data_IF_473133611956
#
_entry.id   IF_473133611956
#
_cell.length_a   1.000
_cell.length_b   1.000
_cell.length_c   1.000
_cell.angle_alpha   90.00
_cell.angle_beta   90.00
_cell.angle_gamma   90.00
#
_symmetry.space_group_name_H-M   'P 1'
#
loop_
_entity.id
_entity.type
_entity.pdbx_description
1 polymer ?
#
# COMPACT_ATOMS: atom_id res chain seq x y z
N UNK A 1 23.01 18.79 15.15
CA UNK A 1 21.49 19.01 15.61
C UNK A 1 21.03 19.42 16.52
N UNK A 2 19.60 19.24 16.65
CA UNK A 2 18.83 19.65 17.63
C UNK A 2 19.08 18.14 18.72
N UNK A 3 19.07 18.49 19.81
CA UNK A 3 19.42 17.32 20.93
C UNK A 3 17.37 17.31 21.75
N UNK A 4 16.65 17.58 20.87
CA UNK A 4 14.95 17.36 21.24
C UNK A 4 13.88 17.00 19.99
N UNK A 5 13.39 16.32 20.53
CA UNK A 5 12.13 15.35 19.47
C UNK A 5 11.79 16.84 18.91
N UNK A 6 11.43 17.12 18.04
CA UNK A 6 10.50 17.82 17.09
C UNK A 6 8.69 17.45 17.79
N UNK A 7 8.54 16.35 18.05
CA UNK A 7 6.99 15.85 17.89
C UNK A 7 6.62 15.95 19.53
N UNK A 8 7.35 15.95 20.84
CA UNK A 8 7.39 16.49 22.01
C UNK A 8 8.20 17.15 22.55
N UNK A 9 9.11 17.58 22.36
CA UNK A 9 9.82 18.32 22.99
C UNK A 9 10.97 17.63 24.16
N UNK A 10 10.90 16.43 23.70
CA UNK A 10 11.80 15.25 25.05
C UNK A 10 12.84 15.46 24.79
N UNK A 11 13.67 15.24 25.50
CA UNK A 11 14.90 14.78 24.84
C UNK A 11 15.55 13.64 24.13
N UNK A 12 17.07 13.26 22.85
CA UNK A 12 16.54 12.20 22.47
C UNK A 12 18.29 11.49 21.63
N UNK A 13 17.50 10.65 21.61
CA UNK A 13 19.18 9.67 21.33
C UNK A 13 20.07 10.00 20.09
N UNK A 14 21.13 10.68 20.97
CA UNK A 14 22.03 11.08 19.46
C UNK A 14 21.70 11.49 18.43
N UNK A 15 21.83 10.77 17.43
CA UNK A 15 21.34 11.48 15.80
C UNK A 15 20.06 11.38 15.36
N UNK A 16 19.00 10.49 16.15
CA UNK A 16 18.09 10.05 15.77
C UNK A 16 17.04 11.20 15.17
N UNK A 17 16.16 11.05 14.21
CA UNK A 17 15.52 12.25 14.10
C UNK A 17 14.23 12.70 15.62
N UNK A 18 13.51 11.47 16.11
CA UNK A 18 12.29 11.63 17.37
C UNK A 18 13.22 10.70 18.53
N UNK A 19 12.54 11.47 19.25
CA UNK A 19 12.82 10.06 20.62
C UNK A 19 11.99 8.53 19.99
N UNK A 20 12.60 7.72 20.74
CA UNK A 20 11.96 6.51 21.64
C UNK A 20 10.48 6.22 21.16
N UNK A 21 10.12 7.03 22.58
CA UNK A 21 8.23 7.24 22.54
C UNK A 21 7.51 7.03 21.36
N UNK A 22 8.30 8.65 20.45
CA UNK A 22 7.46 9.16 19.50
C UNK A 22 7.68 7.87 18.10
N UNK A 23 9.05 7.32 18.00
CA UNK A 23 9.07 6.50 17.22
C UNK A 23 8.30 5.19 16.81
N UNK A 24 8.74 4.57 18.59
CA UNK A 24 7.21 3.65 18.94
C UNK A 24 5.96 3.70 18.39
N UNK A 25 5.26 5.19 18.84
CA UNK A 25 4.30 5.30 18.76
C UNK A 25 3.79 5.65 17.42
N UNK A 26 4.34 6.18 16.15
CA UNK A 26 4.40 5.95 15.28
C UNK A 26 4.60 4.50 14.33
N UNK A 27 5.62 3.60 14.75
CA UNK A 27 5.70 2.33 14.14
C UNK A 27 4.28 1.49 14.38
N UNK A 28 3.78 2.16 15.86
CA UNK A 28 2.75 1.03 16.13
C UNK A 28 1.10 1.27 15.89
N UNK A 29 1.31 2.76 15.50
CA UNK A 29 0.06 3.22 15.15
C UNK A 29 0.10 3.60 13.39
N UNK A 30 0.82 3.40 12.39
CA UNK A 30 0.43 3.54 11.33
C UNK A 30 1.55 2.39 10.67
N UNK A 31 1.92 1.12 10.98
CA UNK A 31 2.86 0.59 10.31
C UNK A 31 3.91 0.78 9.49
N UNK A 32 4.99 2.06 9.96
CA UNK A 32 6.24 2.71 9.28
C UNK A 32 7.33 2.21 9.37
N UNK A 33 7.83 1.17 9.04
CA UNK A 33 9.11 0.81 9.12
C UNK A 33 10.29 1.84 8.74
N UNK A 34 10.86 2.40 10.18
CA UNK A 34 12.09 3.62 10.26
C UNK A 34 13.32 3.00 9.53
N UNK A 35 14.14 3.04 8.37
CA UNK A 35 15.27 2.87 8.46
C UNK A 35 16.19 2.81 9.47
N UNK A 36 16.72 1.73 10.25
CA UNK A 36 18.00 2.34 11.00
C UNK A 36 18.86 2.29 10.41
N UNK A 37 19.91 3.51 10.56
CA UNK A 37 21.11 3.60 10.42
C UNK A 37 22.49 2.83 11.00
N UNK A 38 22.38 1.54 10.02
CA UNK A 38 23.71 0.92 10.31
C UNK A 38 24.70 1.29 11.02
N UNK A 39 25.23 1.04 12.43
CA UNK A 39 26.42 0.98 13.07
C UNK A 39 27.72 -0.14 12.52
N UNK A 40 28.57 0.01 12.29
CA UNK A 40 30.11 -0.41 11.14
C UNK A 40 30.15 -1.59 12.21
N UNK A 41 30.69 -2.95 11.61
CA UNK A 41 31.44 -4.00 12.47
C UNK A 41 32.57 -4.29 10.61
N UNK A 42 33.67 -3.79 11.12
CA UNK A 42 34.33 -4.49 10.09
C UNK A 42 34.93 -5.78 11.01
N UNK A 43 35.69 -7.18 9.77
CA UNK A 43 37.27 -7.40 10.02
C UNK A 43 37.61 -7.56 8.44
N UNK A 44 38.79 -7.41 8.40
CA UNK A 44 39.85 -8.46 7.52
C UNK A 44 39.93 -8.60 5.95
N UNK A 45 40.52 -8.84 4.95
CA UNK A 45 42.09 -8.62 5.05
C UNK A 45 42.36 -9.04 3.42
N UNK A 46 43.03 -8.25 3.11
CA UNK A 46 44.40 -8.69 1.97
C UNK A 46 45.24 -7.73 1.73
N UNK A 47 46.42 -8.27 1.78
CA UNK A 47 47.53 -7.55 1.50
C UNK A 47 47.58 -7.82 -0.22
N UNK A 48 48.34 -6.70 -1.03
CA UNK A 48 49.41 -7.13 -1.32
C UNK A 48 50.08 -5.72 -1.64
N UNK A 49 51.42 -5.26 -2.10
CA UNK A 49 52.58 -4.41 -2.25
C UNK A 49 52.39 -3.77 -3.92
N UNK A 50 53.37 -3.32 -4.50
CA UNK A 50 54.53 -2.32 -3.75
C UNK A 50 54.68 -1.26 -4.30
N UNK A 51 55.62 -0.37 -4.32
CA UNK A 51 56.99 0.62 -5.30
C UNK A 51 56.15 1.75 -5.34
N UNK A 52 57.44 2.85 -5.30
CA UNK A 52 57.72 4.52 -5.62
C UNK A 52 58.83 4.11 -6.66
N UNK A 53 59.26 5.91 -7.23
CA UNK A 53 58.49 6.41 -7.65
C UNK A 53 58.58 6.90 -9.49
N UNK A 54 58.10 7.67 -9.96
CA UNK A 54 58.97 8.66 -10.85
C UNK A 54 58.84 10.09 -10.59
N UNK A 55 59.73 10.74 -11.39
CA UNK A 55 60.16 11.89 -11.37
C UNK A 55 60.41 12.90 -12.78
N UNK A 56 59.80 13.91 -12.90
CA UNK A 56 60.46 15.20 -13.67
C UNK A 56 59.71 16.72 -12.92
N UNK A 57 60.55 18.00 -12.27
CA UNK A 57 61.46 18.40 -13.20
C UNK A 57 60.36 19.28 -13.89
N UNK A 58 60.36 20.72 -14.14
CA UNK A 58 60.89 22.02 -14.79
C UNK A 58 61.26 23.21 -13.99
N UNK A 59 61.71 23.94 -14.71
CA UNK A 59 62.46 24.55 -13.94
C UNK A 59 62.04 26.53 -14.58
N UNK A 60 61.59 27.32 -13.38
CA UNK A 60 61.51 28.84 -14.17
C UNK A 60 61.99 29.63 -13.36
N UNK A 61 63.33 30.09 -12.89
CA UNK A 61 64.06 31.02 -11.71
C UNK A 61 63.81 32.42 -12.30
N UNK A 62 63.52 33.24 -11.66
CA UNK A 62 63.82 34.78 -11.67
C UNK A 62 64.02 35.65 -10.56
N UNK A 63 65.13 35.80 -10.05
CA UNK A 63 65.64 36.72 -8.74
C UNK A 63 65.21 38.07 -8.56
N UNK A 64 65.23 39.25 -8.01
CA UNK A 64 64.99 39.25 -6.65
C UNK A 64 64.53 40.50 -6.18
N UNK A 65 64.82 41.40 -4.75
CA UNK A 65 65.70 41.29 -3.76
C UNK A 65 65.10 41.51 -2.42
N UNK A 66 66.13 41.64 -1.70
CA UNK A 66 66.49 42.25 -0.29
C UNK A 66 65.56 43.67 0.33
N UNK A 67 65.57 44.52 1.54
CA UNK A 67 66.06 44.41 2.63
C UNK A 67 65.16 44.46 3.81
N UNK A 68 65.40 43.49 4.72
CA UNK A 68 66.62 44.00 6.55
C UNK A 68 66.20 45.49 6.78
N UNK A 69 66.44 45.37 8.08
CA UNK A 69 67.43 44.74 9.01
C UNK A 69 66.70 45.72 10.76
N UNK A 70 66.96 45.15 11.83
CA UNK A 70 66.78 45.36 12.88
C UNK A 70 66.07 45.97 14.12
N UNK A 71 65.95 45.17 14.91
CA UNK A 71 65.00 46.74 16.48
C UNK A 71 66.63 46.68 17.38
N UNK A 72 66.32 48.42 18.03
CA UNK A 72 67.27 48.19 19.34
C UNK A 72 66.03 49.00 20.12
N UNK A 73 66.89 49.30 21.20
CA UNK A 73 66.05 49.87 22.63
C UNK A 73 66.74 50.78 22.61
N UNK A 74 66.16 52.06 23.18
CA UNK A 74 66.50 52.79 24.21
C UNK A 74 65.17 53.79 25.12
N UNK A 75 65.31 54.00 26.39
CA UNK A 75 63.81 54.31 27.15
C UNK A 75 64.10 55.71 27.15
N UNK A 76 62.76 56.46 28.25
CA UNK A 76 62.50 57.98 29.30
C UNK A 76 62.38 58.95 28.48
N UNK A 77 61.33 59.83 28.07
CA UNK A 77 61.02 60.22 29.41
C UNK A 77 59.48 60.67 29.04
N UNK A 78 58.64 61.48 30.59
CA UNK A 78 57.43 61.51 30.84
C UNK A 78 57.29 63.26 30.62
N UNK A 79 56.16 63.44 30.49
CA UNK A 79 54.88 64.87 30.45
C UNK A 79 53.93 64.68 29.85
N UNK A 80 52.93 65.22 30.30
CA UNK A 80 51.41 64.89 29.32
C UNK A 80 50.88 66.31 28.58
N UNK A 81 50.19 66.06 27.55
CA UNK A 81 49.03 66.97 27.06
C UNK A 81 48.28 66.78 26.54
N UNK A 82 46.58 66.68 26.68
CA UNK A 82 45.84 66.64 26.31
C UNK A 82 45.45 67.49 24.69
N UNK A 83 45.04 66.52 23.74
CA UNK A 83 44.29 66.80 23.12
C UNK A 83 43.92 65.88 21.48
N UNK A 84 42.66 65.62 21.08
CA UNK A 84 42.18 65.33 20.29
C UNK A 84 42.19 63.64 19.41
N UNK A 85 43.69 63.17 20.04
CA UNK A 85 43.68 61.83 19.55
C UNK A 85 43.21 60.36 19.70
N UNK A 86 41.97 60.72 20.99
CA UNK A 86 41.20 59.80 21.03
C UNK A 86 39.74 60.01 19.52
N UNK A 87 39.75 60.61 19.02
CA UNK A 87 38.43 61.21 18.19
C UNK A 87 38.49 59.99 16.64
N UNK A 88 39.72 59.82 16.55
CA UNK A 88 40.02 58.62 15.38
C UNK A 88 39.77 57.89 15.71
N UNK A 89 40.33 57.16 17.40
CA UNK A 89 39.80 55.75 17.47
C UNK A 89 38.57 55.70 18.00
N UNK A 90 37.36 56.60 18.70
CA UNK A 90 36.58 56.42 18.75
C UNK A 90 35.08 56.47 17.07
N UNK A 91 36.21 57.50 16.10
CA UNK A 91 35.79 57.55 14.29
C UNK A 91 35.99 55.73 13.93
N UNK A 92 36.92 55.02 14.10
CA UNK A 92 37.16 53.75 14.05
C UNK A 92 36.83 52.43 14.58
N UNK A 93 36.51 52.37 15.76
CA UNK A 93 35.53 51.97 16.46
C UNK A 93 33.96 52.09 16.19
N UNK A 94 33.66 53.28 15.70
CA UNK A 94 32.13 53.53 14.73
C UNK A 94 32.33 53.47 13.36
N UNK A 95 32.94 53.30 12.76
CA UNK A 95 33.22 52.76 11.59
C UNK A 95 33.15 50.88 11.27
N UNK A 96 33.93 50.61 12.45
CA UNK A 96 33.78 48.86 12.55
C UNK A 96 31.92 48.65 13.25
N UNK A 97 31.97 49.47 13.73
CA UNK A 97 30.38 48.59 14.54
C UNK A 97 29.47 49.27 13.46
N UNK A 98 29.34 50.03 12.24
CA UNK A 98 28.58 50.27 11.15
C UNK A 98 28.75 49.27 10.62
N UNK A 99 30.07 48.90 10.26
CA UNK A 99 30.06 47.65 8.92
C UNK A 99 29.51 46.43 9.84
N UNK A 100 29.95 45.80 10.58
CA UNK A 100 29.48 44.92 11.67
C UNK A 100 27.70 45.10 11.76
N UNK A 101 27.29 45.96 11.77
CA UNK A 101 25.62 46.50 11.98
C UNK A 101 25.13 46.14 10.32
N UNK A 102 26.06 46.88 9.26
CA UNK A 102 25.35 46.40 8.33
C UNK A 102 25.29 44.88 7.48
N UNK A 103 26.14 44.17 7.98
CA UNK A 103 26.52 42.99 7.94
C UNK A 103 25.43 42.00 8.50
N UNK A 104 25.47 42.52 9.93
CA UNK A 104 24.30 41.52 10.57
C UNK A 104 22.97 42.45 10.04
N UNK A 105 22.53 43.18 9.42
CA UNK A 105 21.42 43.84 9.15
C UNK A 105 20.76 43.28 7.42
N UNK A 106 22.00 43.03 6.67
CA UNK A 106 22.13 42.48 5.77
C UNK A 106 22.23 40.69 5.84
N UNK A 107 22.39 40.01 6.22
CA UNK A 107 22.49 38.46 7.40
C UNK A 107 20.96 38.25 7.42
N UNK A 108 20.50 39.13 8.45
CA UNK A 108 18.62 39.09 9.01
C UNK A 108 18.24 39.81 7.75
N UNK A 109 18.04 40.33 7.27
CA UNK A 109 16.75 40.91 6.30
C UNK A 109 16.81 40.03 5.00
N UNK A 110 18.50 39.64 4.64
CA UNK A 110 17.71 38.63 3.70
C UNK A 110 17.11 37.46 3.63
N UNK A 111 17.76 36.96 5.32
CA UNK A 111 17.04 35.56 5.66
C UNK A 111 15.26 35.53 5.58
N UNK A 112 14.62 37.16 6.59
CA UNK A 112 13.93 37.05 6.20
C UNK A 112 13.24 37.24 5.50
N UNK A 113 13.39 37.89 4.17
CA UNK A 113 13.02 37.79 2.70
C UNK A 113 13.08 36.26 1.94
N UNK A 114 13.60 35.70 2.17
CA UNK A 114 14.19 34.28 1.73
C UNK A 114 13.20 33.50 2.55
N UNK A 115 12.82 33.42 4.21
CA UNK A 115 11.96 32.53 4.50
C UNK A 115 10.98 32.95 4.09
N UNK A 116 9.61 34.16 3.53
CA UNK A 116 9.51 34.84 3.24
C UNK A 116 9.22 34.28 2.00
N UNK A 117 10.02 34.07 0.97
CA UNK A 117 9.77 33.67 0.12
C UNK A 117 10.07 32.39 -0.03
N UNK A 118 10.21 31.50 0.38
CA UNK A 118 9.72 30.17 0.92
C UNK A 118 8.33 29.49 0.96
N UNK A 119 8.35 30.03 2.09
CA UNK A 119 6.45 30.23 2.44
C UNK A 119 5.75 30.57 1.33
N UNK A 120 5.70 32.00 0.49
CA UNK A 120 4.99 32.38 -0.39
C UNK A 120 4.62 31.43 -1.53
N UNK A 121 6.18 30.75 -1.66
CA UNK A 121 6.32 29.19 -2.94
C UNK A 121 5.58 28.41 -1.68
N UNK A 122 5.61 27.92 -1.18
CA UNK A 122 4.68 26.78 -0.45
C UNK A 122 3.26 26.80 0.10
N UNK A 123 2.87 27.70 0.50
CA UNK A 123 1.38 28.19 0.45
C UNK A 123 1.07 28.13 -0.90
N UNK A 124 1.75 28.60 -2.21
CA UNK A 124 1.26 28.43 -3.59
C UNK A 124 1.21 27.25 -4.25
N UNK A 125 2.05 26.24 -4.07
CA UNK A 125 1.96 24.64 -4.05
C UNK A 125 0.98 23.96 -3.61
N UNK A 126 0.70 24.26 -1.59
CA UNK A 126 0.01 23.76 -1.01
C UNK A 126 0.27 22.16 -0.96
N UNK A 127 0.91 21.41 -0.93
CA UNK A 127 1.54 20.42 -1.21
C UNK A 127 2.27 19.67 0.16
N UNK A 128 1.82 18.51 0.33
CA UNK A 128 3.24 18.16 1.89
C UNK A 128 4.26 18.24 1.54
N UNK A 129 4.85 18.10 0.69
CA UNK A 129 6.14 18.29 -0.36
C UNK A 129 6.60 19.85 0.24
N UNK A 130 6.19 20.83 0.11
CA UNK A 130 6.26 22.25 -0.09
C UNK A 130 6.16 22.90 1.01
N UNK A 131 5.17 22.29 2.27
CA UNK A 131 5.50 22.99 3.35
C UNK A 131 6.78 21.86 4.38
N UNK A 132 6.85 20.41 4.21
CA UNK A 132 8.09 20.21 4.55
C UNK A 132 9.31 20.81 4.25
N UNK A 133 9.39 21.04 2.94
CA UNK A 133 10.80 21.65 2.13
C UNK A 133 11.01 22.78 2.98
N UNK A 134 9.61 23.64 2.98
CA UNK A 134 9.77 25.16 3.96
C UNK A 134 10.15 25.05 5.25
N UNK A 135 9.97 23.48 6.28
CA UNK A 135 9.85 23.68 7.69
C UNK A 135 11.68 23.25 7.79
N UNK A 136 11.77 22.47 6.58
CA UNK A 136 13.36 21.93 6.53
C UNK A 136 14.12 23.02 6.71
N UNK A 137 13.63 23.84 5.29
CA UNK A 137 14.77 25.03 5.29
C UNK A 137 14.91 26.13 6.37
N UNK A 138 13.76 26.50 6.95
CA UNK A 138 13.39 27.49 7.68
C UNK A 138 12.96 26.93 9.61
N UNK A 139 13.66 25.89 9.76
CA UNK A 139 12.98 25.13 11.22
C UNK A 139 13.04 26.05 12.18
N UNK A 140 13.30 27.68 12.18
CA UNK A 140 12.66 28.47 13.41
C UNK A 140 12.25 29.62 12.12
N UNK A 141 11.54 29.37 10.91
CA UNK A 141 11.05 30.70 10.02
C UNK A 141 10.02 31.18 10.66
N UNK A 142 9.53 32.19 10.51
CA UNK A 142 8.25 32.73 11.07
C UNK A 142 6.98 32.17 10.79
N UNK A 143 6.78 31.37 9.84
CA UNK A 143 5.36 30.79 9.47
C UNK A 143 5.97 28.75 9.57
N UNK A 144 6.61 28.42 10.34
CA UNK A 144 6.72 27.26 10.73
C UNK A 144 5.64 26.64 11.09
N UNK A 145 4.67 27.05 12.35
CA UNK A 145 3.66 26.70 12.67
C UNK A 145 2.26 27.28 11.60
N UNK A 146 2.40 27.98 11.12
CA UNK A 146 1.63 27.68 10.09
C UNK A 146 1.33 26.67 8.72
N UNK A 147 2.79 26.20 8.84
CA UNK A 147 3.05 25.40 7.81
C UNK A 147 2.67 23.83 8.72
N UNK A 148 2.68 24.03 9.63
CA UNK A 148 2.61 22.87 10.30
C UNK A 148 1.36 22.51 10.28
N UNK A 149 0.48 23.23 10.42
CA UNK A 149 -1.17 23.60 10.86
C UNK A 149 -1.59 23.38 9.34
N UNK A 150 -1.45 23.29 8.10
CA UNK A 150 -1.42 23.30 6.99
C UNK A 150 -1.47 22.17 6.29
N UNK A 151 -0.48 21.44 6.82
CA UNK A 151 0.72 20.07 6.92
C UNK A 151 -0.14 19.17 7.54
N UNK A 152 -1.01 19.38 8.62
CA UNK A 152 -2.05 18.63 9.60
C UNK A 152 -3.14 18.41 8.81
N UNK A 153 -3.44 19.57 8.36
CA UNK A 153 -5.05 19.77 7.41
C UNK A 153 -5.15 18.98 6.49
N UNK A 154 -4.14 19.38 5.50
CA UNK A 154 -3.71 18.30 4.16
C UNK A 154 -4.14 17.01 4.45
N UNK A 155 -3.05 16.16 5.34
CA UNK A 155 -3.02 14.67 5.84
C UNK A 155 -4.17 14.01 6.85
N UNK A 156 -5.38 15.28 7.09
CA UNK A 156 -6.74 14.64 7.89
C UNK A 156 -7.39 14.81 6.58
N UNK A 157 -7.64 15.64 5.61
CA UNK A 157 -8.47 15.49 4.49
C UNK A 157 -8.20 14.25 3.42
N UNK A 158 -7.05 13.66 3.90
CA UNK A 158 -6.88 12.62 3.09
C UNK A 158 -6.69 11.38 4.05
N UNK A 159 -6.91 11.83 5.19
CA UNK A 159 -7.03 10.34 6.18
C UNK A 159 -8.77 10.36 6.36
N UNK A 160 -9.56 11.24 6.16
CA UNK A 160 -10.98 11.29 5.60
C UNK A 160 -11.78 10.84 4.11
N UNK A 161 -10.86 11.24 3.54
CA UNK A 161 -10.90 10.44 2.22
C UNK A 161 -10.88 8.98 2.07
N UNK A 162 -9.99 8.43 2.96
CA UNK A 162 -9.40 7.12 3.02
C UNK A 162 -10.35 6.29 3.67
N UNK A 163 -10.70 6.70 4.33
CA UNK A 163 -11.85 6.43 5.42
C UNK A 163 -12.57 6.34 5.07
N UNK A 164 -13.58 6.30 3.71
CA UNK A 164 -14.60 6.66 3.11
C UNK A 164 -14.34 5.48 2.34
N UNK A 165 -13.89 5.30 1.59
CA UNK A 165 -12.84 4.29 0.69
C UNK A 165 -13.02 2.89 1.33
N UNK A 166 -12.39 2.94 2.28
CA UNK A 166 -12.61 1.38 3.11
C UNK A 166 -13.69 1.29 2.82
N UNK A 167 -14.88 1.63 2.67
CA UNK A 167 -16.56 0.69 2.98
C UNK A 167 -16.95 1.37 1.47
N UNK A 168 -15.77 1.80 0.51
CA UNK A 168 -16.53 2.13 -0.96
C UNK A 168 -16.67 0.38 -1.67
N UNK A 169 -17.30 0.04 -2.83
CA UNK A 169 -17.11 -1.05 -3.75
C UNK A 169 -16.76 -0.56 -5.07
N UNK A 170 -17.04 1.15 -5.49
CA UNK A 170 -16.39 1.73 -6.23
C UNK A 170 -14.92 1.78 -7.15
N UNK A 171 -14.69 0.55 -7.49
CA UNK A 171 -13.39 0.63 -8.31
C UNK A 171 -12.74 1.71 -8.78
N UNK A 172 -13.37 2.56 -9.46
CA UNK A 172 -13.02 3.97 -10.16
C UNK A 172 -12.76 4.82 -8.69
N UNK A 173 -12.95 5.49 -8.12
CA UNK A 173 -12.70 5.98 -6.61
C UNK A 173 -11.41 5.76 -5.85
N UNK A 174 -11.02 4.11 -5.78
CA UNK A 174 -9.45 3.98 -5.28
C UNK A 174 -8.60 4.32 -6.44
N UNK A 175 -8.76 4.16 -7.95
CA UNK A 175 -8.02 4.18 -9.10
C UNK A 175 -7.68 6.24 -9.09
N UNK A 176 -9.18 7.41 -8.36
CA UNK A 176 -8.69 8.29 -8.68
C UNK A 176 -7.96 8.84 -7.84
N UNK A 177 -8.16 8.33 -6.19
CA UNK A 177 -7.17 8.10 -5.26
C UNK A 177 -5.88 7.95 -5.49
N UNK A 178 -5.02 6.55 -6.04
CA UNK A 178 -4.14 6.39 -6.44
C UNK A 178 -3.67 7.62 -7.13
N UNK A 179 -4.13 8.38 -7.97
CA UNK A 179 -3.84 9.13 -9.41
C UNK A 179 -3.89 10.30 -8.60
N UNK A 180 -4.44 11.00 -7.68
CA UNK A 180 -4.70 12.14 -7.05
C UNK A 180 -3.31 12.19 -5.41
N UNK A 181 -3.64 11.19 -5.01
CA UNK A 181 -2.58 11.02 -4.09
C UNK A 181 -1.39 10.16 -3.90
N UNK A 182 -0.38 10.28 -5.04
CA UNK A 182 0.59 9.04 -5.78
C UNK A 182 2.11 8.65 -4.95
N UNK A 183 1.52 9.55 -3.79
CA UNK A 183 2.42 9.38 -2.60
C UNK A 183 2.22 9.14 -1.11
N UNK A 184 0.85 8.70 -1.12
CA UNK A 184 0.21 8.75 0.14
C UNK A 184 0.67 7.21 0.93
N UNK A 185 1.10 7.56 2.66
CA UNK A 185 0.99 6.30 2.93
C UNK A 185 -0.06 5.26 2.59
N UNK A 186 -1.26 5.76 2.76
CA UNK A 186 -2.40 4.93 2.33
C UNK A 186 -2.33 3.95 1.09
N UNK A 187 -1.77 4.24 -0.12
CA UNK A 187 -1.47 3.50 -0.85
C UNK A 187 -1.44 2.08 -1.44
N UNK A 188 -0.78 1.77 -0.49
CA UNK A 188 -0.76 0.10 -0.46
C UNK A 188 -2.25 -0.50 0.35
N UNK A 189 -2.93 0.25 1.30
CA UNK A 189 -3.85 -0.48 1.85
C UNK A 189 -5.38 -0.08 0.59
N UNK A 190 -4.94 1.06 -0.11
CA UNK A 190 -5.97 1.27 -1.29
C UNK A 190 -5.92 0.20 -2.21
N UNK A 191 -4.37 -0.28 -2.95
CA UNK A 191 -4.69 -1.28 -4.15
C UNK A 191 -5.05 -2.51 -3.11
N UNK A 192 -4.41 -2.88 -1.63
CA UNK A 192 -4.99 -3.99 -1.54
C UNK A 192 -6.81 -4.02 -1.36
N UNK A 193 -7.50 -3.13 -1.05
CA UNK A 193 -8.96 -2.91 -1.39
C UNK A 193 -9.41 -3.06 -3.08
N UNK A 194 -8.97 -2.25 -3.84
CA UNK A 194 -8.91 -2.71 -5.00
C UNK A 194 -8.85 -3.72 -5.57
N UNK A 195 -7.41 -4.72 -4.90
CA UNK A 195 -7.28 -6.11 -5.33
C UNK A 195 -8.21 -7.44 -4.94
N UNK A 196 -9.20 -6.91 -3.40
CA UNK A 196 -9.91 -8.11 -2.87
C UNK A 196 -11.42 -7.36 -3.92
N UNK A 197 -11.52 -6.12 -3.91
CA UNK A 197 -13.46 -5.98 -4.86
C UNK A 197 -13.11 -6.41 -6.24
N UNK A 198 -11.60 -6.52 -7.17
CA UNK A 198 -11.97 -6.62 -8.54
C UNK A 198 -11.87 -8.57 -8.20
N UNK A 199 -11.18 -8.66 -7.66
CA UNK A 199 -11.28 -10.12 -7.40
C UNK A 199 -12.78 -10.76 -7.19
N UNK A 200 -13.41 -9.99 -6.11
CA UNK A 200 -15.07 -10.22 -6.00
C UNK A 200 -15.91 -10.27 -7.43
N UNK A 201 -15.47 -9.32 -7.68
CA UNK A 201 -16.17 -9.21 -9.20
C UNK A 201 -15.83 -10.15 -10.44
N UNK A 202 -14.53 -10.65 -10.30
CA UNK A 202 -13.92 -11.42 -11.13
C UNK A 202 -14.60 -12.98 -10.88
N UNK A 203 -15.11 -13.36 -9.29
CA UNK A 203 -15.55 -14.45 -9.02
C UNK A 203 -17.22 -14.27 -9.24
N UNK A 204 -17.99 -12.92 -9.57
CA UNK A 204 -19.26 -12.85 -9.69
C UNK A 204 -19.02 -13.30 -11.35
N UNK A 205 -18.22 -12.52 -12.20
CA UNK A 205 -18.17 -12.55 -13.72
C UNK A 205 -17.96 -14.24 -14.23
N UNK A 206 -16.71 -14.70 -13.39
CA UNK A 206 -16.62 -16.40 -13.41
C UNK A 206 -16.42 -16.58 -15.25
N UNK A 207 -15.78 -16.23 -15.71
CA UNK A 207 -15.27 -16.22 -17.09
C UNK A 207 -13.92 -16.38 -17.19
N UNK A 208 -13.10 -17.25 -18.19
CA UNK A 208 -11.83 -17.11 -18.63
C UNK A 208 -11.07 -16.00 -18.85
N UNK A 209 -12.03 -14.69 -19.54
CA UNK A 209 -11.93 -13.53 -19.87
C UNK A 209 -11.37 -12.43 -18.43
N UNK A 210 -12.65 -12.97 -17.20
CA UNK A 210 -12.44 -11.99 -16.28
C UNK A 210 -11.14 -12.78 -15.73
N UNK A 211 -10.94 -13.83 -15.47
CA UNK A 211 -9.53 -14.21 -14.71
C UNK A 211 -8.52 -13.69 -15.01
N UNK A 212 -8.29 -13.91 -16.42
CA UNK A 212 -7.26 -13.48 -17.63
C UNK A 212 -7.10 -12.02 -17.14
N UNK A 213 -7.88 -11.31 -17.14
CA UNK A 213 -8.07 -9.69 -17.11
C UNK A 213 -7.72 -9.27 -15.67
N UNK A 214 -7.83 -10.23 -14.52
CA UNK A 214 -7.34 -10.23 -13.22
C UNK A 214 -5.85 -10.39 -12.67
N UNK A 215 -5.47 -11.26 -13.88
CA UNK A 215 -3.83 -11.83 -14.06
C UNK A 215 -3.27 -10.72 -14.68
N UNK A 216 -3.77 -9.98 -15.69
CA UNK A 216 -3.20 -8.46 -15.81
C UNK A 216 -3.08 -7.84 -15.42
N UNK A 217 -3.98 -7.30 -14.52
CA UNK A 217 -4.15 -5.98 -13.81
C UNK A 217 -3.00 -6.40 -12.74
N UNK A 218 -3.10 -7.36 -11.79
CA UNK A 218 -2.08 -8.34 -10.87
C UNK A 218 -0.66 -7.80 -11.60
N UNK A 219 -0.29 -8.54 -13.19
CA UNK A 219 0.58 -8.01 -13.56
C UNK A 219 1.73 -7.01 -14.03
N UNK A 220 0.64 -5.87 -14.16
CA UNK A 220 0.96 -4.61 -14.76
C UNK A 220 1.61 -3.74 -13.46
N UNK A 221 1.46 -4.26 -11.98
CA UNK A 221 1.44 -3.93 -10.80
C UNK A 221 0.22 -3.14 -10.26
N UNK A 222 -1.13 -2.77 -10.55
CA UNK A 222 -1.94 -1.93 -10.96
C UNK A 222 -2.76 -2.15 -9.30
N UNK A 223 -2.57 -3.68 -8.56
CA UNK A 223 -2.75 -4.18 -7.77
C UNK A 223 -1.77 -5.24 -7.51
N UNK A 224 -1.70 -5.97 -5.44
CA UNK A 224 -0.68 -6.70 -5.39
C UNK A 224 -1.11 -8.11 -6.11
N UNK A 225 -1.85 -9.10 -6.69
CA UNK A 225 -2.14 -9.97 -7.10
C UNK A 225 -2.37 -11.11 -5.38
N UNK A 226 -3.05 -11.03 -5.23
CA UNK A 226 -3.49 -11.40 -3.37
C UNK A 226 -3.85 -12.98 -4.15
N UNK A 227 -4.78 -12.42 -5.05
CA UNK A 227 -5.61 -14.43 -5.43
C UNK A 227 -4.61 -14.29 -7.00
N UNK A 228 -3.82 -14.13 -7.17
CA UNK A 228 -3.47 -14.81 -8.80
C UNK A 228 -3.44 -16.46 -8.61
N UNK A 229 -2.68 -16.56 -7.89
CA UNK A 229 -2.80 -18.51 -8.06
C UNK A 229 -4.03 -18.84 -8.37
N UNK A 230 -5.30 -18.36 -7.42
CA UNK A 230 -6.69 -18.52 -7.49
C UNK A 230 -7.53 -18.33 -9.01
N UNK A 231 -6.79 -17.37 -9.63
CA UNK A 231 -7.33 -16.59 -10.65
C UNK A 231 -6.64 -17.81 -11.70
N UNK A 232 -5.01 -18.26 -12.06
CA UNK A 232 -4.85 -19.15 -12.73
C UNK A 232 -5.86 -20.48 -12.73
N UNK A 233 -5.74 -20.47 -11.72
CA UNK A 233 -6.12 -22.26 -10.93
C UNK A 233 -7.86 -21.90 -12.18
N UNK A 234 -8.09 -21.49 -11.86
CA UNK A 234 -9.82 -20.62 -12.61
C UNK A 234 -10.01 -20.46 -13.71
N UNK A 235 -8.84 -20.09 -14.24
CA UNK A 235 -8.74 -19.10 -15.74
C UNK A 235 -8.44 -20.75 -16.91
N UNK A 236 -7.39 -21.78 -15.89
CA UNK A 236 -6.53 -23.07 -16.53
C UNK A 236 -8.41 -24.27 -16.61
N UNK A 237 -9.37 -24.20 -15.40
CA UNK A 237 -10.52 -24.93 -15.74
C UNK A 237 -11.16 -24.23 -16.88
N UNK A 238 -11.39 -22.63 -17.14
CA UNK A 238 -12.54 -22.09 -18.05
C UNK A 238 -12.22 -21.89 -19.12
N UNK A 239 -10.78 -21.96 -19.31
CA UNK A 239 -10.10 -22.24 -20.94
C UNK A 239 -10.37 -23.52 -21.36
N UNK A 240 -11.59 -23.64 -22.27
CA UNK A 240 -12.08 -24.66 -22.87
C UNK A 240 -11.22 -24.96 -24.07
N UNK A 241 -10.42 -26.20 -23.98
CA UNK A 241 -9.98 -26.95 -25.23
C UNK A 241 -10.37 -27.82 -26.03
N UNK A 242 -12.22 -27.76 -25.96
CA UNK A 242 -12.43 -28.43 -26.60
C UNK A 242 -14.21 -27.54 -27.29
N UNK A 243 -14.88 -28.45 -28.16
CA UNK A 243 -15.94 -27.85 -28.69
C UNK A 243 -17.14 -27.53 -27.87
N UNK A 244 -17.81 -26.92 -27.51
CA UNK A 244 -18.85 -26.59 -26.80
C UNK A 244 -20.35 -27.43 -27.02
N UNK A 245 -21.17 -28.44 -26.91
CA UNK A 245 -22.51 -29.32 -27.30
C UNK A 245 -22.98 -28.36 -26.56
N UNK A 246 -24.32 -27.94 -27.28
CA UNK A 246 -25.05 -26.82 -26.59
C UNK A 246 -25.99 -27.83 -26.29
N UNK A 247 -26.41 -28.83 -26.50
CA UNK A 247 -27.10 -30.32 -25.97
C UNK A 247 -26.61 -30.45 -24.82
N UNK A 248 -25.29 -30.77 -24.09
CA UNK A 248 -24.80 -31.24 -23.02
C UNK A 248 -24.55 -29.68 -22.04
N UNK A 249 -24.78 -28.69 -22.62
CA UNK A 249 -24.61 -27.74 -21.99
C UNK A 249 -26.17 -27.43 -21.49
N UNK A 250 -27.24 -27.36 -22.26
CA UNK A 250 -28.02 -27.16 -22.05
C UNK A 250 -29.24 -28.11 -20.88
N UNK A 251 -28.65 -29.30 -20.83
CA UNK A 251 -28.50 -30.37 -20.11
C UNK A 251 -28.25 -30.03 -18.61
N UNK A 252 -26.80 -29.80 -18.98
CA UNK A 252 -25.94 -29.30 -17.53
C UNK A 252 -26.78 -28.35 -16.84
N UNK A 253 -27.09 -27.38 -17.33
CA UNK A 253 -27.73 -25.84 -16.88
C UNK A 253 -29.24 -26.25 -16.05
N UNK A 254 -29.73 -27.18 -16.69
CA UNK A 254 -30.94 -28.03 -16.60
C UNK A 254 -31.02 -28.83 -14.99
N UNK A 255 -29.82 -29.42 -15.09
CA UNK A 255 -29.67 -30.24 -13.73
C UNK A 255 -28.94 -29.36 -12.33
N UNK A 256 -28.03 -27.98 -12.93
CA UNK A 256 -27.65 -27.24 -12.00
C UNK A 256 -28.76 -26.56 -11.63
N UNK A 257 -29.33 -26.04 -12.15
CA UNK A 257 -30.74 -25.12 -11.98
C UNK A 257 -31.56 -25.92 -11.05
N UNK A 258 -32.16 -26.83 -11.79
CA UNK A 258 -32.89 -27.69 -10.98
C UNK A 258 -32.77 -28.21 -9.28
N UNK A 259 -31.45 -28.50 -9.52
CA UNK A 259 -30.99 -29.33 -8.05
C UNK A 259 -30.49 -27.90 -7.38
N UNK A 260 -30.04 -26.79 -7.50
CA UNK A 260 -30.15 -26.35 -6.28
C UNK A 260 -31.31 -25.03 -6.02
N UNK A 261 -32.22 -25.34 -7.07
CA UNK A 261 -34.02 -24.78 -6.67
C UNK A 261 -34.42 -25.52 -5.61
N UNK A 262 -34.38 -27.21 -6.01
CA UNK A 262 -34.79 -28.13 -5.18
C UNK A 262 -33.66 -28.08 -3.86
N UNK A 263 -33.37 -28.18 -3.74
CA UNK A 263 -32.04 -27.69 -2.59
C UNK A 263 -32.49 -26.12 -2.02
N UNK A 264 -33.13 -25.23 -2.53
CA UNK A 264 -33.53 -24.03 -1.86
C UNK A 264 -34.54 -24.40 -1.38
N UNK A 265 -35.30 -24.99 -2.22
CA UNK A 265 -36.82 -25.20 -1.43
C UNK A 265 -36.89 -26.63 -0.40
N UNK A 266 -36.00 -27.03 0.00
CA UNK A 266 -35.26 -28.01 0.90
C UNK A 266 -36.29 -29.66 0.44
N UNK A 267 -36.51 -29.37 -1.27
CA UNK A 267 -37.81 -30.56 -1.76
C UNK A 267 -36.66 -31.60 -2.07
N UNK A 268 -36.90 -33.05 -1.08
CA UNK A 268 -36.20 -34.44 -1.30
C UNK A 268 -36.48 -35.54 -2.75
N UNK A 269 -38.09 -34.84 -2.78
CA UNK A 269 -38.52 -35.66 -3.85
C UNK A 269 -37.43 -35.22 -5.37
N UNK A 270 -37.57 -33.88 -5.65
CA UNK A 270 -36.68 -33.15 -6.37
C UNK A 270 -35.47 -32.98 -6.61
N UNK A 271 -34.93 -33.06 -4.47
CA UNK A 271 -33.48 -33.36 -5.12
C UNK A 271 -32.84 -34.63 -5.48
N UNK A 272 -33.79 -35.78 -5.28
CA UNK A 272 -33.48 -36.67 -5.65
C UNK A 272 -33.02 -37.45 -7.10
N UNK A 273 -33.65 -36.35 -8.22
CA UNK A 273 -33.71 -36.95 -9.47
C UNK A 273 -32.41 -36.41 -9.96
N UNK A 274 -31.63 -35.22 -9.01
CA UNK A 274 -30.50 -34.95 -10.05
C UNK A 274 -29.43 -35.50 -9.52
N UNK A 275 -29.72 -36.17 -8.68
CA UNK A 275 -28.18 -37.20 -7.63
C UNK A 275 -28.37 -38.69 -8.16
N UNK A 276 -27.15 -38.90 -8.67
CA UNK A 276 -26.98 -40.53 -8.91
C UNK A 276 -27.09 -41.23 -7.70
N UNK A 277 -27.42 -42.45 -7.82
CA UNK A 277 -27.94 -43.51 -6.77
C UNK A 277 -26.50 -44.02 -5.67
N UNK A 278 -25.24 -43.33 -6.26
CA UNK A 278 -24.24 -43.43 -5.37
C UNK A 278 -23.43 -41.88 -5.72
N UNK A 279 -23.26 -41.29 -4.68
CA UNK A 279 -22.81 -39.58 -4.73
C UNK A 279 -21.20 -40.00 -4.05
N UNK A 280 -20.12 -39.69 -5.13
CA UNK A 280 -18.99 -39.85 -4.13
C UNK A 280 -17.93 -38.93 -3.20
N UNK A 281 -19.04 -38.16 -3.21
CA UNK A 281 -18.28 -36.81 -2.47
C UNK A 281 -19.23 -35.07 -2.47
N UNK A 282 -19.91 -34.82 -1.55
CA UNK A 282 -20.97 -34.01 -1.24
C UNK A 282 -20.94 -32.79 -0.12
N UNK A 283 -19.95 -31.80 -0.87
CA UNK A 283 -19.43 -30.51 0.32
C UNK A 283 -17.93 -31.70 0.64
N UNK A 284 -18.39 -31.33 2.47
CA UNK A 284 -17.90 -31.56 3.16
C UNK A 284 -18.13 -33.11 3.63
N UNK A 285 -19.32 -34.26 3.31
CA UNK A 285 -19.72 -35.27 3.26
C UNK A 285 -18.57 -36.65 2.15
N UNK A 286 -17.94 -37.65 2.94
CA UNK A 286 -17.77 -38.44 1.40
C UNK A 286 -19.05 -39.33 1.00
N UNK A 287 -18.73 -40.08 0.61
CA UNK A 287 -19.65 -41.70 -0.26
C UNK A 287 -20.93 -41.88 0.13
N UNK A 288 -21.93 -41.77 -0.57
CA UNK A 288 -22.94 -42.11 0.54
C UNK A 288 -24.22 -42.59 -0.89
N UNK A 289 -25.13 -43.10 -0.63
CA UNK A 289 -26.58 -43.11 -1.49
C UNK A 289 -27.15 -41.71 -1.38
N UNK A 290 -27.79 -41.47 -2.52
CA UNK A 290 -28.80 -40.04 -2.56
C UNK A 290 -29.86 -40.02 -1.40
N UNK A 291 -30.11 -41.21 -1.52
CA UNK A 291 -31.31 -41.20 -0.07
C UNK A 291 -30.91 -40.47 1.27
N UNK A 292 -29.24 -41.13 1.71
CA UNK A 292 -29.26 -40.59 2.65
C UNK A 292 -28.45 -39.29 3.34
N UNK A 293 -28.18 -38.61 1.86
CA UNK A 293 -27.48 -37.10 1.60
C UNK A 293 -28.55 -36.33 1.22
N UNK A 294 -29.97 -36.59 1.19
CA UNK A 294 -31.05 -36.07 1.04
C UNK A 294 -31.77 -36.01 2.67
N UNK A 295 -31.32 -37.28 3.48
CA UNK A 295 -32.24 -37.24 4.28
C UNK A 295 -31.04 -36.38 5.49
N UNK A 296 -29.91 -36.59 5.53
CA UNK A 296 -29.26 -35.55 6.15
C UNK A 296 -29.72 -34.26 6.06
N UNK A 297 -29.64 -34.14 4.65
CA UNK A 297 -29.88 -32.31 4.08
C UNK A 297 -30.84 -31.80 5.04
N UNK A 298 -32.27 -32.69 4.89
CA UNK A 298 -33.38 -32.17 5.20
C UNK A 298 -33.52 -32.44 6.89
N UNK A 299 -33.02 -33.41 7.69
CA UNK A 299 -32.72 -33.17 8.86
C UNK A 299 -31.74 -31.94 9.11
N UNK A 300 -31.08 -31.19 8.22
CA UNK A 300 -30.18 -30.40 8.99
C UNK A 300 -30.62 -29.12 8.67
N UNK A 301 -31.81 -29.03 7.09
CA UNK A 301 -32.36 -27.85 7.23
C UNK A 301 -33.41 -27.55 8.33
N UNK A 302 -34.50 -28.57 8.55
CA UNK A 302 -35.03 -28.56 9.89
C UNK A 302 -34.83 -27.97 11.65
N UNK A 303 -33.68 -28.46 11.31
CA UNK A 303 -32.68 -28.11 12.82
C UNK A 303 -32.64 -26.88 12.95
N UNK A 304 -32.05 -25.85 12.13
CA UNK A 304 -31.62 -24.35 12.01
C UNK A 304 -32.47 -23.55 12.29
N UNK A 305 -34.06 -23.53 12.10
CA UNK A 305 -34.94 -22.97 12.27
C UNK A 305 -34.84 -21.44 11.25
N UNK A 306 -33.42 -21.22 10.62
CA UNK A 306 -33.81 -19.69 10.25
C UNK A 306 -34.08 -20.19 8.79
N UNK A 307 -34.68 -19.13 8.38
CA UNK A 307 -34.89 -18.81 6.80
C UNK A 307 -33.95 -18.95 6.02
N UNK A 308 -34.97 -20.08 4.83
CA UNK A 308 -33.82 -20.99 4.03
C UNK A 308 -33.11 -20.46 3.33
N UNK A 309 -31.53 -21.04 3.42
CA UNK A 309 -30.75 -20.49 2.45
C UNK A 309 -30.70 -20.78 1.49
N UNK A 310 -31.07 -19.93 0.05
CA UNK A 310 -31.31 -19.72 -1.07
C UNK A 310 -29.81 -19.95 -1.96
N UNK A 311 -29.39 -20.82 -2.38
CA UNK A 311 -28.70 -21.22 -3.71
C UNK A 311 -28.96 -20.07 -5.06
N UNK A 312 -28.67 -19.37 -5.44
CA UNK A 312 -28.47 -18.80 -6.74
C UNK A 312 -27.51 -18.31 -7.72
N UNK A 313 -27.66 -20.23 -8.52
CA UNK A 313 -26.68 -20.27 -9.16
C UNK A 313 -26.57 -19.34 -10.72
N UNK A 314 -25.57 -19.09 -11.22
CA UNK A 314 -25.23 -18.26 -12.20
C UNK A 314 -25.29 -19.04 -13.54
N UNK A 315 -26.69 -18.86 -14.21
CA UNK A 315 -26.74 -19.55 -15.54
C UNK A 315 -26.10 -18.96 -16.89
N UNK A 316 -25.47 -18.31 -16.21
CA UNK A 316 -25.11 -17.20 -18.08
C UNK A 316 -23.18 -17.80 -17.73
N UNK A 317 -22.71 -18.47 -16.58
CA UNK A 317 -21.36 -18.67 -16.60
C UNK A 317 -20.98 -20.19 -16.51
N UNK A 318 -21.58 -20.91 -16.80
CA UNK A 318 -21.24 -22.27 -16.74
C UNK A 318 -20.72 -22.87 -18.27
N UNK A 319 -19.61 -23.56 -17.32
CA UNK A 319 -18.59 -24.07 -18.83
C UNK A 319 -18.29 -25.27 -18.12
N UNK A 320 -17.92 -26.27 -19.09
CA UNK A 320 -17.75 -27.73 -18.42
C UNK A 320 -16.91 -28.58 -19.35
N UNK A 321 -16.21 -28.83 -18.66
CA UNK A 321 -15.29 -30.36 -19.52
C UNK A 321 -15.37 -31.26 -19.27
N UNK A 322 -15.23 -32.24 -20.90
CA UNK A 322 -15.92 -33.96 -21.04
C UNK A 322 -14.69 -34.20 -20.97
N UNK A 323 -14.63 -35.54 -20.00
CA UNK A 323 -13.19 -36.12 -19.21
C UNK A 323 -13.68 -37.38 -20.49
N UNK A 324 -12.72 -37.68 -20.03
CA UNK A 324 -12.00 -39.55 -21.40
C UNK A 324 -13.37 -40.41 -20.94
N UNK A 325 -14.23 -40.25 -19.98
CA UNK A 325 -14.92 -41.44 -19.31
C UNK A 325 -16.42 -40.92 -19.40
N UNK A 326 -16.52 -39.78 -19.99
CA UNK A 326 -18.03 -39.23 -20.57
C UNK A 326 -18.46 -38.38 -19.39
N UNK A 327 -17.98 -38.61 -17.92
CA UNK A 327 -18.11 -37.58 -17.14
C UNK A 327 -18.29 -35.87 -17.25
N UNK A 328 -19.01 -35.10 -17.20
CA UNK A 328 -18.67 -33.58 -17.16
C UNK A 328 -18.15 -32.76 -15.68
N UNK A 329 -16.80 -32.17 -15.79
CA UNK A 329 -16.89 -31.37 -14.67
C UNK A 329 -17.27 -30.76 -15.03
N UNK A 330 -18.40 -29.21 -14.51
CA UNK A 330 -19.13 -28.51 -14.28
C UNK A 330 -18.31 -27.11 -13.13
N UNK A 331 -17.83 -25.94 -13.57
CA UNK A 331 -18.43 -25.15 -12.52
C UNK A 331 -19.02 -23.81 -12.59
N UNK A 332 -19.43 -23.59 -11.60
CA UNK A 332 -21.22 -22.35 -11.38
C UNK A 332 -20.71 -21.01 -9.98
N UNK A 333 -20.69 -20.53 -10.22
CA UNK A 333 -20.47 -19.65 -9.31
C UNK A 333 -21.83 -19.15 -9.38
N UNK A 334 -21.86 -19.27 -7.48
CA UNK A 334 -23.34 -19.53 -6.77
C UNK A 334 -23.49 -18.24 -5.73
N UNK A 335 -24.31 -17.27 -5.48
CA UNK A 335 -24.78 -16.49 -4.35
C UNK A 335 -25.71 -17.00 -3.71
N UNK A 336 -25.24 -17.09 -2.49
CA UNK A 336 -26.14 -17.27 -0.93
C UNK A 336 -26.70 -16.58 -0.38
N UNK A 337 -28.15 -16.23 -0.54
CA UNK A 337 -29.16 -15.20 0.20
C UNK A 337 -30.04 -16.00 1.21
N UNK A 338 -30.16 -15.49 2.12
CA UNK A 338 -30.45 -15.77 3.89
C UNK A 338 -30.65 -14.51 4.45
N UNK A 339 -31.94 -14.53 5.42
CA UNK A 339 -32.28 -13.34 6.10
C UNK A 339 -31.48 -13.55 7.72
N UNK A 340 -31.04 -12.36 8.18
CA UNK A 340 -30.38 -11.88 9.20
C UNK A 340 -31.14 -11.15 9.70
N UNK A 341 -31.22 -10.59 10.93
CA UNK A 341 -31.83 -9.70 11.67
C UNK A 341 -33.28 -9.15 11.18
N UNK A 342 -34.09 -9.73 10.31
CA UNK A 342 -35.09 -9.25 9.41
C UNK A 342 -34.42 -8.64 7.99
N UNK A 343 -33.07 -8.59 7.59
CA UNK A 343 -32.60 -7.88 6.13
C UNK A 343 -32.36 -9.09 5.70
N UNK A 344 -32.41 -9.23 4.16
CA UNK A 344 -32.22 -10.11 3.09
C UNK A 344 -30.39 -10.10 3.09
N UNK A 345 -29.45 -10.70 3.64
CA UNK A 345 -27.99 -10.70 2.68
C UNK A 345 -27.71 -12.00 1.80
N UNK A 346 -27.22 -11.31 0.92
CA UNK A 346 -26.49 -12.36 -0.49
C UNK A 346 -24.77 -11.85 -0.16
N UNK A 347 -25.14 -13.15 -0.31
CA UNK A 347 -22.86 -13.52 -0.12
C UNK A 347 -22.76 -14.35 -1.75
N UNK A 348 -21.85 -12.94 -2.48
CA UNK A 348 -21.12 -13.96 -3.35
C UNK A 348 -19.85 -14.63 -3.49
N UNK A 349 -19.53 -15.09 -4.90
CA UNK A 349 -18.12 -15.61 -4.62
C UNK A 349 -17.88 -17.07 -4.31
N UNK A 350 -19.22 -17.76 -3.93
CA UNK A 350 -18.72 -19.03 -3.70
C UNK A 350 -18.61 -20.06 -4.54
N UNK A 351 -17.80 -20.69 -5.59
CA UNK A 351 -17.79 -21.67 -7.02
C UNK A 351 -17.74 -23.06 -6.49
N UNK A 352 -19.19 -23.38 -7.12
CA UNK A 352 -19.60 -24.96 -6.50
C UNK A 352 -18.82 -25.92 -7.74
N UNK A 353 -17.66 -26.51 -7.98
CA UNK A 353 -17.38 -27.58 -8.65
C UNK A 353 -18.01 -29.01 -8.60
N UNK A 354 -18.76 -29.60 -9.71
CA UNK A 354 -19.62 -30.20 -9.89
C UNK A 354 -18.99 -31.51 -10.80
N UNK A 355 -19.22 -32.26 -10.95
CA UNK A 355 -18.86 -33.84 -11.04
C UNK A 355 -20.23 -34.70 -11.79
N UNK A 356 -20.64 -34.60 -12.87
CA UNK A 356 -21.68 -35.69 -13.85
C UNK A 356 -21.55 -36.51 -14.28
N UNK A 357 -22.06 -37.63 -14.12
CA UNK A 357 -22.29 -38.76 -14.90
C UNK A 357 -22.69 -38.38 -16.23
N UNK A 358 -22.41 -39.83 -17.61
CA UNK A 358 -22.73 -40.10 -18.36
C UNK A 358 -24.67 -39.42 -18.77
N UNK A 359 -25.55 -39.65 -17.77
CA UNK A 359 -26.91 -39.17 -17.48
C UNK A 359 -27.16 -37.77 -16.62
N UNK A 360 -26.32 -36.69 -17.00
CA UNK A 360 -26.02 -35.53 -16.02
C UNK A 360 -26.57 -35.85 -14.45
N UNK A 361 -26.09 -36.66 -14.33
CA UNK A 361 -26.74 -36.66 -12.28
C UNK A 361 -26.11 -36.08 -11.78
N UNK A 362 -25.97 -35.77 -10.66
CA UNK A 362 -24.47 -35.25 -9.68
C UNK A 362 -23.96 -36.30 -8.82
N UNK A 363 -22.63 -36.92 -9.41
CA UNK A 363 -21.69 -37.95 -8.76
C UNK A 363 -20.61 -37.18 -7.73
N UNK A 364 -20.35 -36.16 -8.24
CA UNK A 364 -19.33 -35.15 -7.26
C UNK A 364 -20.06 -33.74 -6.98
N UNK A 365 -19.97 -33.07 -5.59
CA UNK A 365 -20.34 -31.60 -5.83
C UNK A 365 -19.34 -31.16 -4.26
N UNK A 366 -18.48 -30.57 -4.87
CA UNK A 366 -17.81 -29.68 -3.47
C UNK A 366 -17.87 -27.87 -4.28
N UNK A 367 -17.80 -27.01 -2.85
CA UNK A 367 -17.69 -26.14 -2.84
C UNK A 367 -16.46 -25.60 -2.70
N UNK A 368 -15.49 -24.26 -2.96
CA UNK A 368 -14.82 -23.20 -3.27
C UNK A 368 -15.64 -21.80 -2.60
N UNK A 369 -15.18 -21.58 -0.84
CA UNK A 369 -15.98 -20.54 -0.69
C UNK A 369 -15.17 -19.33 -1.25
N UNK A 370 -15.78 -17.79 -0.67
CA UNK A 370 -15.02 -16.98 -1.04
C UNK A 370 -14.09 -16.77 -0.25
N UNK A 371 -12.70 -16.11 -0.55
CA UNK A 371 -11.79 -16.16 0.42
C UNK A 371 -12.11 -15.24 1.65
N UNK A 372 -11.91 -15.11 2.82
CA UNK A 372 -12.56 -14.49 3.93
C UNK A 372 -11.97 -13.06 3.92
N UNK A 373 -10.59 -12.55 3.51
CA UNK A 373 -10.12 -11.26 3.36
C UNK A 373 -10.65 -10.20 2.12
N UNK A 374 -11.44 -10.87 1.02
CA UNK A 374 -12.07 -10.10 0.31
C UNK A 374 -13.40 -9.05 0.34
N UNK A 375 -13.84 -8.88 1.52
CA UNK A 375 -15.40 -8.70 1.89
C UNK A 375 -14.73 -7.16 2.68
#
# INVERSE_FOLDING_TARGET
MSQFCPLCGKNKSGKALFCDDCKNKIEKEYEVDVPEENKSTDPTDYKQTDIKPESTENKSDVKEQDENLTSEITPVSIKPQRNKRNWFIWLLILGVLLVVGFFYYGQVVRKANLDRSQWDAAVKENTVSGYLTYMQAFPKGKYCNLAEESLMKLKGNEAEIWGKLQVSENTAELRDFLTQYPQSPYNSLVKKRLDSLTWVATLNDNTAESYSNYMVMSQSGEFPGYYFGDAQERYEMLFQSYPVIQTDLDNIKNTVDGFFTALSALNADEMSKYLAPIVFRFFSSGRGQREKIVGDLIISGARIQAPTIKFLPNMNTVAYEKTLIEHYIVNVSVQKSFVENGQTKTVSGYIVNIELDRNFQIITLTESKPTPDAV
#
